data_IF_571619886750
#
_entry.id   IF_571619886750
#
_cell.length_a   1.000
_cell.length_b   1.000
_cell.length_c   1.000
_cell.angle_alpha   90.00
_cell.angle_beta   90.00
_cell.angle_gamma   90.00
#
_symmetry.space_group_name_H-M   'P 1'
#
loop_
_entity.id
_entity.type
_entity.pdbx_description
1 polymer ?
#
# COMPACT_ATOMS: atom_id res chain seq x y z
N UNK A 1 1.42 -3.18 13.64
CA UNK A 1 2.49 -2.46 12.91
C UNK A 1 3.90 -3.14 12.79
N UNK A 2 4.24 -3.12 13.83
CA UNK A 2 5.76 -3.81 13.66
C UNK A 2 5.94 -5.42 12.97
N UNK A 3 5.25 -6.02 13.62
CA UNK A 3 5.47 -7.51 13.40
C UNK A 3 5.12 -7.37 11.12
N UNK A 4 3.95 -6.28 11.02
CA UNK A 4 3.89 -5.94 9.51
C UNK A 4 5.24 -5.55 9.01
N UNK A 5 6.09 -4.19 9.67
CA UNK A 5 7.39 -4.47 8.99
C UNK A 5 8.15 -4.82 8.86
N UNK A 6 8.37 -6.12 10.03
CA UNK A 6 9.18 -7.21 9.98
C UNK A 6 8.68 -8.10 9.06
N UNK A 7 7.79 -8.01 8.84
CA UNK A 7 7.57 -9.34 7.66
C UNK A 7 7.26 -8.63 6.54
N UNK A 8 7.54 -7.22 6.24
CA UNK A 8 7.51 -6.59 4.52
C UNK A 8 9.75 -6.71 4.47
N UNK A 9 10.73 -7.26 5.84
CA UNK A 9 11.48 -7.09 5.42
C UNK A 9 11.76 -8.62 5.43
N UNK A 10 11.17 -9.61 5.89
CA UNK A 10 11.75 -10.83 5.43
C UNK A 10 10.93 -11.24 4.04
N UNK A 11 10.26 -10.63 3.11
CA UNK A 11 9.88 -10.87 2.18
C UNK A 11 10.22 -9.93 1.22
N UNK A 12 11.65 -9.19 1.47
CA UNK A 12 12.30 -8.22 0.66
C UNK A 12 11.83 -7.54 -0.13
N UNK A 13 10.00 -6.83 0.62
CA UNK A 13 9.53 -5.79 0.02
C UNK A 13 10.18 -4.16 0.89
N UNK A 14 11.28 -4.33 1.56
CA UNK A 14 11.63 -3.05 1.74
C UNK A 14 13.12 -3.71 2.03
N UNK A 15 13.87 -3.04 1.36
CA UNK A 15 15.26 -3.09 1.01
C UNK A 15 16.32 -1.99 1.58
N UNK A 16 15.59 -1.10 1.82
CA UNK A 16 16.79 -0.01 1.99
C UNK A 16 16.13 0.80 3.52
N UNK A 17 16.49 1.56 4.22
CA UNK A 17 15.52 1.79 5.32
C UNK A 17 14.62 2.98 5.17
N UNK A 18 13.87 3.00 4.27
CA UNK A 18 12.31 3.86 4.26
C UNK A 18 11.33 2.97 3.75
N UNK A 19 10.47 2.92 4.94
CA UNK A 19 9.02 2.47 5.36
C UNK A 19 7.90 3.21 4.80
N UNK A 20 7.25 2.98 3.57
CA UNK A 20 6.34 3.74 2.94
C UNK A 20 5.20 3.13 3.42
N UNK A 21 3.93 4.08 3.60
CA UNK A 21 2.18 3.51 4.26
C UNK A 21 2.05 2.94 2.92
N UNK A 22 2.68 1.97 2.06
CA UNK A 22 2.12 1.35 1.27
C UNK A 22 0.86 0.07 1.39
N UNK A 23 0.18 -0.07 -0.25
CA UNK A 23 -0.84 -0.65 0.41
C UNK A 23 -0.26 -1.76 0.65
N UNK A 24 0.91 -2.73 0.79
CA UNK A 24 1.45 -3.81 0.86
C UNK A 24 1.37 -4.02 2.21
N UNK A 25 1.95 -2.77 2.54
CA UNK A 25 1.96 -2.66 4.16
C UNK A 25 0.97 -2.61 5.31
N UNK A 26 -0.16 -1.65 4.49
CA UNK A 26 -1.19 -1.89 4.69
C UNK A 26 -2.22 -3.04 5.39
N UNK A 27 -2.23 -3.62 3.86
CA UNK A 27 -3.17 -5.22 3.89
C UNK A 27 -2.22 -5.88 4.90
N UNK A 28 -1.24 -5.78 4.98
CA UNK A 28 -0.12 -6.73 6.04
C UNK A 28 -0.37 -6.29 7.27
N UNK A 29 -0.63 -5.25 7.81
CA UNK A 29 -1.31 -4.46 8.82
C UNK A 29 -2.67 -4.58 8.96
N UNK A 30 -3.54 -5.22 8.24
CA UNK A 30 -5.00 -5.40 8.44
C UNK A 30 -5.14 -6.62 8.70
N UNK A 31 -4.57 -7.95 8.01
CA UNK A 31 -4.19 -9.17 8.40
C UNK A 31 -3.86 -9.11 9.75
N UNK A 32 -2.62 -8.53 10.20
CA UNK A 32 -2.45 -8.99 11.74
C UNK A 32 -3.47 -7.89 12.27
N UNK A 33 -4.00 -7.19 12.30
CA UNK A 33 -5.35 -6.18 12.83
C UNK A 33 -6.14 -7.56 13.15
N UNK A 34 -6.79 -8.18 11.91
CA UNK A 34 -8.13 -8.77 12.07
C UNK A 34 -7.87 -9.92 13.02
N UNK A 35 -6.71 -10.60 13.30
CA UNK A 35 -6.77 -11.63 14.52
C UNK A 35 -6.22 -11.21 15.92
N UNK A 36 -5.53 -10.13 15.80
CA UNK A 36 -4.64 -9.62 17.37
C UNK A 36 -5.22 -8.08 17.71
N UNK A 37 -6.41 -7.24 16.85
CA UNK A 37 -6.45 -6.22 17.30
C UNK A 37 -7.90 -6.22 18.40
N UNK A 38 -8.04 -5.15 18.98
CA UNK A 38 -9.35 -5.31 19.40
C UNK A 38 -10.36 -4.68 19.27
N UNK A 39 -11.69 -4.99 18.97
CA UNK A 39 -12.74 -4.48 19.21
C UNK A 39 -12.97 -2.94 19.20
N UNK A 40 -12.02 -2.40 20.56
CA UNK A 40 -12.48 -1.15 21.09
C UNK A 40 -11.81 -0.28 20.18
N UNK A 41 -11.20 -0.35 18.82
CA UNK A 41 -10.02 0.56 18.15
C UNK A 41 -10.53 -0.17 16.77
N UNK A 42 -10.61 1.10 15.93
CA UNK A 42 -10.78 1.30 14.52
C UNK A 42 -9.28 0.63 14.04
N UNK A 43 -9.58 -0.35 12.90
CA UNK A 43 -8.40 -1.13 12.21
C UNK A 43 -7.97 0.56 10.68
N UNK A 44 -6.82 0.81 11.73
CA UNK A 44 -6.63 2.35 11.11
C UNK A 44 -5.26 2.26 11.30
N UNK A 45 -4.17 2.03 9.84
CA UNK A 45 -3.20 1.80 10.13
C UNK A 45 -2.26 3.20 10.20
N UNK A 46 -2.82 3.98 9.81
CA UNK A 46 -1.73 5.70 9.82
C UNK A 46 -1.93 5.88 11.05
N UNK A 47 -2.70 5.70 12.49
CA UNK A 47 -2.40 5.83 13.50
C UNK A 47 -1.31 5.54 14.01
N UNK A 48 -0.96 4.12 14.23
CA UNK A 48 0.24 3.09 14.64
C UNK A 48 1.74 3.51 13.77
N UNK A 49 1.38 4.00 12.37
CA UNK A 49 2.45 4.41 11.63
C UNK A 49 2.84 5.74 11.72
N UNK A 50 2.12 6.62 12.72
CA UNK A 50 2.60 8.26 12.95
C UNK A 50 2.90 8.25 14.30
N UNK A 51 2.49 7.65 15.11
CA UNK A 51 2.61 7.33 16.61
C UNK A 51 3.77 6.35 17.40
N UNK A 52 4.12 5.99 16.99
CA UNK A 52 5.48 5.15 16.95
C UNK A 52 7.07 5.59 17.08
N UNK A 53 6.68 6.73 16.07
CA UNK A 53 7.54 8.25 16.89
C UNK A 53 7.83 8.60 17.83
N UNK A 54 7.15 7.79 18.72
CA UNK A 54 7.38 8.19 20.84
C UNK A 54 8.01 7.06 21.21
N UNK A 55 8.43 6.16 20.48
CA UNK A 55 9.07 5.00 20.66
C UNK A 55 10.72 5.03 20.68
N UNK A 56 10.87 6.60 20.06
CA UNK A 56 12.36 6.72 19.71
C UNK A 56 13.26 6.51 18.29
N UNK A 57 12.52 4.81 18.51
CA UNK A 57 13.17 4.15 17.00
C UNK A 57 12.75 4.26 15.84
N UNK A 58 11.79 5.05 15.66
CA UNK A 58 11.02 5.16 14.60
C UNK A 58 10.91 6.30 14.25
N UNK A 59 11.27 6.93 12.97
CA UNK A 59 11.60 8.09 12.32
C UNK A 59 10.91 8.57 11.02
N UNK A 60 10.37 10.02 11.14
CA UNK A 60 9.13 10.22 10.38
C UNK A 60 10.19 11.08 9.45
N UNK A 61 10.37 10.92 7.68
CA UNK A 61 10.48 11.79 7.12
C UNK A 61 9.57 12.82 6.44
N UNK A 62 9.78 13.99 6.78
CA UNK A 62 8.58 14.53 6.46
C UNK A 62 9.04 15.12 4.36
N UNK A 63 8.26 15.81 3.77
CA UNK A 63 8.09 15.91 2.64
C UNK A 63 9.17 17.41 2.39
N UNK A 64 9.57 17.94 1.96
CA UNK A 64 10.81 19.06 1.72
C UNK A 64 9.53 20.10 1.65
N UNK A 65 9.56 21.40 2.36
CA UNK A 65 8.80 22.56 2.17
C UNK A 65 7.88 22.55 3.37
N UNK A 66 7.45 21.78 4.36
CA UNK A 66 6.17 20.99 5.18
C UNK A 66 7.04 20.64 6.78
N UNK A 67 7.95 20.78 6.81
CA UNK A 67 9.01 20.53 8.12
C UNK A 67 8.31 21.58 9.80
N UNK A 68 7.79 22.85 9.11
CA UNK A 68 7.13 23.39 10.04
C UNK A 68 5.83 22.97 10.73
N UNK A 69 5.13 22.60 9.68
CA UNK A 69 3.67 22.12 9.88
C UNK A 69 3.06 21.02 10.76
N UNK A 70 4.78 19.82 11.08
CA UNK A 70 4.68 19.05 12.24
C UNK A 70 4.35 19.15 13.88
N UNK A 71 4.30 20.25 13.69
CA UNK A 71 3.94 20.78 15.52
C UNK A 71 2.54 20.67 15.89
N UNK A 72 2.30 19.78 16.34
CA UNK A 72 0.56 19.45 16.50
C UNK A 72 0.04 18.89 15.58
N UNK A 73 0.62 18.58 14.58
CA UNK A 73 0.18 17.41 13.48
C UNK A 73 -0.58 16.28 13.83
N UNK A 74 -1.80 15.86 13.72
CA UNK A 74 -2.36 14.42 14.04
C UNK A 74 -3.07 13.94 12.97
N UNK A 75 -2.56 13.02 12.20
CA UNK A 75 -3.03 12.76 10.82
C UNK A 75 -4.20 11.98 11.53
N UNK A 76 -5.56 12.20 10.44
CA UNK A 76 -7.13 12.02 10.31
C UNK A 76 -7.39 10.85 9.93
N UNK A 77 -6.56 10.36 8.38
CA UNK A 77 -6.95 9.57 7.45
C UNK A 77 -5.11 9.11 6.85
N UNK A 78 -5.02 8.19 6.19
CA UNK A 78 -3.87 7.96 5.63
C UNK A 78 -3.31 8.73 4.74
N UNK A 79 -4.77 9.40 3.59
CA UNK A 79 -4.57 10.56 2.88
C UNK A 79 -3.99 11.68 3.43
N UNK A 80 -4.30 12.00 4.34
CA UNK A 80 -3.54 13.24 5.44
C UNK A 80 -2.14 12.88 6.03
N UNK A 81 -2.10 11.68 6.09
CA UNK A 81 -0.67 11.63 6.71
C UNK A 81 0.33 11.59 5.40
N UNK A 82 -0.15 10.91 4.49
CA UNK A 82 0.83 10.80 3.20
C UNK A 82 0.86 11.97 2.51
N UNK A 83 -0.06 13.42 2.64
CA UNK A 83 0.08 15.01 2.42
C UNK A 83 1.66 15.54 2.49
N UNK A 84 2.11 15.08 4.14
CA UNK A 84 2.67 15.33 5.12
C UNK A 84 4.07 14.38 5.29
N UNK A 85 4.05 13.20 5.45
CA UNK A 85 5.30 12.33 5.35
C UNK A 85 5.37 11.43 4.01
N UNK A 86 6.90 10.97 3.80
CA UNK A 86 6.87 10.28 2.70
C UNK A 86 7.31 8.81 3.14
N UNK A 87 8.09 8.53 4.39
CA UNK A 87 7.92 7.01 4.36
C UNK A 87 8.55 7.37 6.29
N UNK A 88 8.80 6.45 6.71
CA UNK A 88 9.69 5.92 7.72
C UNK A 88 10.51 5.51 7.68
N UNK A 89 11.86 5.86 8.90
CA UNK A 89 12.83 5.09 8.71
C UNK A 89 13.19 5.12 10.27
N UNK A 90 14.10 3.12 10.17
CA UNK A 90 14.19 3.32 11.91
C UNK A 90 15.67 3.78 12.08
N UNK A 91 15.73 3.38 13.43
CA UNK A 91 17.25 3.44 13.89
C UNK A 91 18.17 2.64 13.11
N UNK A 92 19.63 2.83 12.85
CA UNK A 92 20.49 1.83 11.96
C UNK A 92 21.24 0.92 12.19
N UNK A 93 20.88 1.01 13.90
CA UNK A 93 21.14 -0.45 14.54
C UNK A 93 19.75 -1.50 13.99
N UNK A 94 18.96 -1.02 14.38
CA UNK A 94 17.72 -1.55 14.46
C UNK A 94 17.69 -2.67 12.71
N UNK A 95 17.93 -1.33 11.93
CA UNK A 95 17.36 -1.75 10.41
C UNK A 95 18.56 -2.84 9.93
N UNK A 96 19.61 -2.94 10.96
CA UNK A 96 20.55 -3.59 10.05
C UNK A 96 20.21 -5.48 11.37
N UNK A 97 19.84 -5.24 12.19
CA UNK A 97 19.40 -6.30 12.76
C UNK A 97 18.00 -6.74 12.12
N UNK A 98 17.19 -6.00 11.49
CA UNK A 98 15.94 -6.57 11.01
C UNK A 98 16.75 -6.99 9.25
N UNK A 99 17.80 -6.44 8.73
CA UNK A 99 18.27 -7.69 7.74
C UNK A 99 18.54 -9.22 7.87
N UNK A 100 19.07 -9.09 8.86
CA UNK A 100 19.41 -10.64 9.63
C UNK A 100 18.43 -11.52 10.01
N UNK A 101 18.02 -12.78 9.87
CA UNK A 101 16.92 -13.71 9.44
C UNK A 101 17.21 -14.51 11.63
N UNK A 102 18.17 -14.34 11.70
CA UNK A 102 18.25 -14.55 13.40
C UNK A 102 17.78 -13.28 14.31
N UNK A 103 17.74 -12.54 14.12
CA UNK A 103 17.61 -11.22 14.47
C UNK A 103 16.04 -10.72 14.77
N UNK A 104 15.82 -10.85 13.75
CA UNK A 104 14.27 -11.19 12.72
C UNK A 104 13.33 -12.24 14.09
N UNK A 105 14.07 -13.22 13.68
CA UNK A 105 12.99 -14.31 14.27
C UNK A 105 13.07 -14.01 16.33
N UNK A 106 14.40 -13.39 16.49
CA UNK A 106 14.06 -13.15 17.97
C UNK A 106 13.06 -12.41 18.31
N UNK A 107 13.24 -10.87 17.24
CA UNK A 107 12.38 -10.07 17.84
C UNK A 107 10.93 -10.76 17.61
N UNK A 108 10.68 -10.87 16.35
CA UNK A 108 9.22 -11.78 16.54
C UNK A 108 8.67 -12.14 17.69
N UNK A 109 9.49 -13.11 18.58
CA UNK A 109 9.22 -14.51 19.13
C UNK A 109 9.02 -13.08 20.47
N UNK A 110 10.42 -12.18 20.76
CA UNK A 110 9.68 -11.29 22.06
C UNK A 110 8.95 -10.75 21.97
N UNK A 111 8.42 -10.31 20.64
CA UNK A 111 6.77 -9.53 20.36
C UNK A 111 5.76 -10.46 20.95
N UNK A 112 6.04 -11.53 20.24
CA UNK A 112 4.90 -12.24 20.46
C UNK A 112 4.60 -12.50 22.04
N UNK A 113 5.88 -13.11 22.37
CA UNK A 113 5.35 -13.62 24.11
C UNK A 113 5.32 -12.27 24.98
N UNK A 114 5.84 -11.18 24.52
CA UNK A 114 5.22 -10.10 25.43
C UNK A 114 3.79 -9.60 25.33
N UNK A 115 3.21 -9.58 24.24
CA UNK A 115 1.71 -8.78 23.95
C UNK A 115 0.57 -9.89 23.31
N UNK A 116 1.25 -10.67 22.74
CA UNK A 116 0.17 -12.44 22.20
C UNK A 116 0.92 -13.62 22.43
N UNK A 117 0.91 -13.25 23.83
CA UNK A 117 1.57 -14.52 24.43
C UNK A 117 0.69 -16.17 24.43
N UNK A 118 -0.44 -15.74 24.06
CA UNK A 118 -1.84 -16.71 23.73
C UNK A 118 -2.05 -17.50 22.33
N UNK A 119 -1.49 -16.38 21.91
CA UNK A 119 -1.83 -16.08 20.04
C UNK A 119 -0.27 -16.65 19.01
N UNK A 120 0.79 -17.23 20.01
CA UNK A 120 1.96 -17.51 18.94
C UNK A 120 1.78 -18.30 17.51
N UNK A 121 0.75 -19.38 17.99
CA UNK A 121 0.76 -20.46 16.72
C UNK A 121 -0.22 -19.81 15.39
N UNK A 122 -0.79 -18.84 15.92
CA UNK A 122 -1.65 -17.57 15.39
C UNK A 122 -1.09 -17.10 14.33
N UNK A 123 -0.05 -16.24 15.31
CA UNK A 123 1.02 -15.26 14.28
C UNK A 123 2.09 -15.79 13.15
N UNK A 124 2.44 -17.14 13.89
CA UNK A 124 3.34 -18.11 12.42
C UNK A 124 2.50 -18.41 11.32
N UNK A 125 1.24 -18.76 11.50
CA UNK A 125 0.37 -18.95 10.45
C UNK A 125 0.43 -17.53 9.95
N UNK A 126 -0.27 -16.78 10.28
CA UNK A 126 -0.12 -15.42 9.13
C UNK A 126 1.40 -14.98 8.48
N UNK A 127 2.51 -15.26 9.23
CA UNK A 127 3.65 -14.95 8.52
C UNK A 127 3.56 -15.44 7.09
N UNK A 128 2.83 -16.96 7.07
CA UNK A 128 2.85 -17.35 5.93
C UNK A 128 2.03 -16.61 4.33
N UNK A 129 1.38 -15.91 4.98
CA UNK A 129 -0.10 -15.47 4.00
C UNK A 129 0.48 -13.95 3.55
N UNK A 130 1.02 -13.87 2.44
CA UNK A 130 1.31 -12.03 1.99
C UNK A 130 -0.07 -11.73 1.69
N UNK A 131 -1.09 -11.35 2.34
CA UNK A 131 -2.19 -10.18 2.54
C UNK A 131 -2.59 -9.64 1.14
N UNK A 132 -1.56 -8.87 0.50
CA UNK A 132 -1.58 -8.48 -0.69
C UNK A 132 -1.71 -8.98 -1.97
N UNK A 133 -0.66 -10.10 -1.62
CA UNK A 133 -0.56 -11.12 -3.19
C UNK A 133 -2.08 -11.99 -2.89
N UNK A 134 -2.22 -12.45 -1.83
CA UNK A 134 -4.19 -13.44 -1.86
C UNK A 134 -5.01 -12.16 -2.28
N UNK A 135 -5.45 -10.85 -1.74
CA UNK A 135 -5.99 -9.72 -2.36
C UNK A 135 -5.76 -9.40 -3.78
N UNK A 136 -4.63 -9.70 -4.42
CA UNK A 136 -4.30 -9.20 -5.89
C UNK A 136 -5.40 -10.92 -6.28
N UNK A 137 -4.64 -11.89 -5.94
CA UNK A 137 -5.29 -13.03 -6.90
C UNK A 137 -6.53 -13.16 -6.82
N UNK A 138 -7.17 -13.34 -5.87
CA UNK A 138 -8.57 -13.06 -5.59
C UNK A 138 -9.60 -11.98 -6.24
N UNK A 139 -8.79 -10.74 -6.21
CA UNK A 139 -9.88 -9.61 -7.58
C UNK A 139 -9.46 -10.36 -8.99
N UNK A 140 -8.44 -11.03 -9.39
CA UNK A 140 -8.10 -11.12 -10.30
C UNK A 140 -9.05 -12.64 -11.01
N UNK A 141 -9.22 -13.55 -10.11
CA UNK A 141 -9.52 -14.81 -10.31
C UNK A 141 -11.18 -14.40 -10.33
N UNK A 142 -11.70 -13.31 -9.95
CA UNK A 142 -13.19 -13.19 -10.08
C UNK A 142 -12.84 -12.29 -11.41
N UNK A 143 -12.43 -11.80 -11.81
CA UNK A 143 -12.38 -11.05 -13.06
C UNK A 143 -12.13 -9.43 -12.26
N UNK A 144 -12.81 -9.16 -11.12
CA UNK A 144 -12.57 -7.89 -10.55
C UNK A 144 -14.35 -7.71 -9.74
N UNK A 145 -14.57 -6.61 -9.50
CA UNK A 145 -15.13 -6.70 -7.99
C UNK A 145 -16.15 -5.27 -7.87
N UNK A 146 -17.97 -5.09 -8.15
CA UNK A 146 -18.59 -3.67 -8.05
C UNK A 146 -18.54 -3.67 -6.12
N UNK A 147 -18.31 -2.34 -5.92
CA UNK A 147 -18.55 -2.10 -4.48
C UNK A 147 -19.70 -1.18 -4.04
N UNK A 148 -19.98 -1.63 -2.83
CA UNK A 148 -21.60 -0.89 -1.84
C UNK A 148 -20.06 0.16 -1.28
N UNK A 149 -21.41 1.17 -1.16
CA UNK A 149 -21.21 2.14 -0.26
C UNK A 149 -20.24 1.39 1.19
N UNK A 150 -20.91 0.65 1.57
CA UNK A 150 -20.51 0.12 3.41
C UNK A 150 -19.22 -1.19 2.77
N UNK A 151 -19.21 -1.43 1.59
CA UNK A 151 -17.43 -2.23 1.08
C UNK A 151 -16.46 -1.00 1.31
N UNK A 152 -16.70 0.20 0.96
CA UNK A 152 -15.88 2.02 0.94
C UNK A 152 -15.56 2.16 2.40
N UNK A 153 -16.31 1.70 3.52
CA UNK A 153 -16.17 2.19 5.08
C UNK A 153 -14.71 3.14 5.39
N UNK A 154 -14.05 1.36 5.17
CA UNK A 154 -13.00 1.67 6.00
C UNK A 154 -11.80 2.00 4.57
N UNK A 155 -11.05 2.92 5.05
CA UNK A 155 -10.19 3.65 4.44
C UNK A 155 -8.58 2.78 4.11
N UNK A 156 -8.40 1.97 4.68
CA UNK A 156 -7.04 0.63 5.08
C UNK A 156 -7.72 -0.13 3.05
N UNK A 157 -8.49 -0.41 3.16
CA UNK A 157 -9.45 -1.51 2.23
C UNK A 157 -9.22 -0.62 0.89
N UNK A 158 -9.89 0.64 0.98
CA UNK A 158 -9.82 1.80 0.10
C UNK A 158 -8.60 1.83 -1.09
N UNK A 159 -7.59 2.01 -0.20
CA UNK A 159 -6.45 2.04 -0.35
C UNK A 159 -5.56 0.67 -1.22
N UNK A 160 -5.93 -0.44 -0.87
CA UNK A 160 -5.41 -1.98 -0.60
C UNK A 160 -6.03 -2.08 -1.83
N UNK A 161 -7.33 -2.23 -2.54
CA UNK A 161 -8.27 -1.96 -3.49
C UNK A 161 -7.37 -1.60 -4.86
N UNK A 162 -7.55 0.16 -4.46
CA UNK A 162 -7.05 1.03 -5.39
C UNK A 162 -5.74 0.24 -6.18
N UNK A 163 -5.07 0.04 -5.14
CA UNK A 163 -3.41 -0.31 -5.55
C UNK A 163 -3.43 -1.62 -6.05
N UNK A 164 -4.11 -2.49 -5.13
CA UNK A 164 -4.09 -4.21 -6.66
C UNK A 164 -4.63 -4.02 -7.73
N UNK A 165 -6.28 -3.45 -7.94
CA UNK A 165 -6.80 -2.89 -9.54
C UNK A 165 -5.73 -2.27 -10.20
N UNK A 166 -4.92 -1.21 -9.70
CA UNK A 166 -3.80 -0.87 -10.99
C UNK A 166 -2.85 -1.88 -11.17
N UNK A 167 -2.24 -2.43 -10.13
CA UNK A 167 -1.15 -3.66 -10.86
C UNK A 167 -1.47 -4.83 -11.26
N UNK A 168 -2.72 -5.16 -11.22
CA UNK A 168 -3.23 -6.26 -12.06
C UNK A 168 -3.61 -5.42 -13.28
N UNK A 169 -4.12 -4.65 -13.80
CA UNK A 169 -4.46 -3.86 -14.84
C UNK A 169 -2.92 -3.86 -15.41
N UNK A 170 -2.05 -3.09 -15.11
CA UNK A 170 -0.65 -2.99 -15.52
C UNK A 170 -0.50 -4.65 -15.66
N UNK A 171 -0.29 -5.40 -15.11
CA UNK A 171 0.62 -6.50 -15.75
C UNK A 171 -0.61 -7.54 -16.72
N UNK A 172 -2.18 -7.33 -16.84
CA UNK A 172 -2.56 -7.58 -17.93
C UNK A 172 -1.79 -7.10 -19.26
N UNK A 173 -1.46 -6.31 -19.39
CA UNK A 173 -1.02 -4.81 -20.96
C UNK A 173 0.50 -5.12 -20.61
N UNK A 174 0.78 -6.04 -20.04
CA UNK A 174 2.46 -6.65 -19.96
C UNK A 174 3.24 -5.66 -19.50
N UNK A 175 2.95 -4.72 -19.01
CA UNK A 175 3.45 -3.22 -18.27
C UNK A 175 3.66 -2.73 -19.57
N UNK A 176 2.62 -2.40 -20.49
CA UNK A 176 2.88 -1.74 -21.88
C UNK A 176 2.10 -0.63 -21.50
N UNK A 177 1.95 0.24 -22.31
CA UNK A 177 0.62 1.45 -22.48
C UNK A 177 0.03 0.93 -23.74
N UNK A 178 -1.36 1.09 -23.29
CA UNK A 178 -2.44 0.50 -24.06
C UNK A 178 -2.54 1.58 -25.47
N UNK A 179 -2.35 2.71 -25.11
CA UNK A 179 -2.11 3.68 -26.46
C UNK A 179 -0.62 3.19 -27.47
N UNK A 180 0.41 3.30 -27.15
CA UNK A 180 1.37 3.71 -27.48
C UNK A 180 2.19 2.28 -27.52
N UNK A 181 1.93 0.99 -26.83
CA UNK A 181 2.69 -0.10 -26.94
C UNK A 181 3.72 -0.06 -26.27
N UNK A 182 4.55 1.12 -25.64
CA UNK A 182 5.61 1.35 -24.89
C UNK A 182 5.53 0.81 -23.96
N UNK A 183 7.13 -0.10 -23.46
CA UNK A 183 7.61 -0.43 -22.35
C UNK A 183 8.48 0.68 -21.75
N UNK A 184 7.91 1.42 -20.81
CA UNK A 184 9.05 2.59 -20.53
C UNK A 184 9.53 1.85 -19.46
N UNK A 185 10.51 1.51 -19.05
CA UNK A 185 11.70 1.44 -17.71
C UNK A 185 12.47 2.58 -17.32
N UNK A 186 12.31 2.66 -16.07
CA UNK A 186 13.38 3.68 -15.26
C UNK A 186 14.93 3.55 -15.09
N UNK A 187 15.51 4.39 -14.42
CA UNK A 187 17.14 4.10 -13.99
C UNK A 187 17.52 2.75 -13.48
N UNK A 188 16.29 2.70 -12.63
CA UNK A 188 15.80 1.18 -11.47
C UNK A 188 15.87 0.20 -12.13
N UNK A 189 15.15 -0.20 -13.78
CA UNK A 189 14.47 -0.83 -14.17
C UNK A 189 13.31 -1.44 -13.48
N UNK A 190 12.74 -0.06 -13.03
CA UNK A 190 10.46 -0.01 -12.30
C UNK A 190 10.23 0.56 -14.04
N UNK A 191 9.13 -0.55 -14.17
CA UNK A 191 8.20 -0.23 -15.55
C UNK A 191 7.73 1.31 -15.07
N UNK A 192 7.16 2.47 -15.81
CA UNK A 192 6.30 3.69 -15.56
C UNK A 192 5.49 3.72 -16.30
N UNK A 193 4.49 2.64 -16.28
CA UNK A 193 3.27 2.54 -16.52
C UNK A 193 2.14 2.83 -15.53
N UNK A 194 1.12 2.99 -15.42
CA UNK A 194 -0.18 3.69 -14.31
C UNK A 194 -1.28 2.51 -14.81
N UNK A 195 -1.98 2.28 -14.07
CA UNK A 195 -3.73 1.60 -14.18
C UNK A 195 -4.38 2.75 -13.84
N UNK A 196 -5.34 2.52 -15.00
CA UNK A 196 -6.66 3.86 -14.50
C UNK A 196 -7.99 3.21 -15.05
N UNK A 197 -8.80 3.75 -14.15
CA UNK A 197 -10.09 3.26 -14.69
C UNK A 197 -10.63 3.93 -15.76
N UNK A 198 -11.27 3.18 -16.89
CA UNK A 198 -11.95 3.60 -17.99
C UNK A 198 -13.05 4.96 -17.44
N UNK A 199 -14.32 4.20 -16.42
CA UNK A 199 -15.47 4.51 -16.03
C UNK A 199 -14.58 4.92 -14.74
N UNK A 200 -15.31 6.06 -14.35
CA UNK A 200 -14.62 6.91 -12.91
C UNK A 200 -15.20 5.61 -11.81
N UNK A 201 -14.29 5.71 -10.98
CA UNK A 201 -14.43 4.94 -9.54
C UNK A 201 -15.14 5.58 -9.03
N UNK A 202 -15.56 6.93 -8.54
CA UNK A 202 -16.72 7.60 -7.37
C UNK A 202 -17.80 7.60 -8.69
N UNK A 203 -18.08 6.83 -9.25
CA UNK A 203 -19.24 7.01 -9.81
C UNK A 203 -20.20 5.50 -10.15
N UNK A 204 -18.92 4.72 -10.74
CA UNK A 204 -19.23 3.30 -10.97
C UNK A 204 -18.68 2.15 -9.84
N UNK A 205 -18.05 2.76 -8.73
CA UNK A 205 -17.03 1.84 -7.96
C UNK A 205 -16.76 0.38 -8.47
N UNK A 206 -16.56 0.29 -9.85
CA UNK A 206 -15.82 -0.53 -10.27
C UNK A 206 -14.44 -0.68 -10.70
N UNK A 207 -14.31 -2.36 -10.12
CA UNK A 207 -12.72 -2.63 -10.30
C UNK A 207 -12.99 -3.84 -11.03
N UNK A 208 -13.91 -3.87 -12.56
CA UNK A 208 -13.49 -4.95 -13.10
C UNK A 208 -12.37 -4.60 -14.09
N UNK A 209 -11.65 -5.94 -14.20
CA UNK A 209 -10.51 -5.63 -15.09
C UNK A 209 -10.14 -5.22 -16.62
N UNK A 210 -11.46 -5.34 -17.04
CA UNK A 210 -12.25 -4.47 -18.03
C UNK A 210 -12.58 -3.12 -18.01
N UNK A 211 -12.40 -2.83 -16.96
CA UNK A 211 -12.69 -1.10 -16.49
C UNK A 211 -11.23 -0.76 -16.54
N UNK A 212 -10.23 -1.24 -16.95
CA UNK A 212 -8.76 -0.99 -16.54
C UNK A 212 -8.01 -0.32 -17.84
N UNK A 213 -7.60 0.38 -17.88
CA UNK A 213 -6.41 0.71 -18.93
C UNK A 213 -4.80 1.10 -18.14
N UNK A 214 -3.73 0.61 -18.83
CA UNK A 214 -2.49 0.30 -18.45
C UNK A 214 -1.61 1.99 -19.51
N UNK A 215 -1.55 2.89 -18.56
CA UNK A 215 -1.17 3.98 -19.63
C UNK A 215 0.18 5.09 -18.95
N UNK A 216 1.01 5.33 -20.00
CA UNK A 216 2.20 5.64 -19.51
C UNK A 216 2.18 7.40 -19.06
N UNK A 217 2.96 8.09 -18.39
CA UNK A 217 2.83 9.54 -17.87
C UNK A 217 1.92 10.05 -19.26
N UNK A 218 2.63 10.45 -20.38
CA UNK A 218 2.37 11.10 -21.82
C UNK A 218 0.54 11.24 -22.06
N UNK A 219 0.25 9.70 -21.36
CA UNK A 219 -1.29 9.39 -21.81
C UNK A 219 -2.04 9.27 -20.83
N UNK A 220 -1.47 8.97 -19.22
CA UNK A 220 -2.07 9.40 -18.21
C UNK A 220 -2.47 10.70 -17.65
N UNK A 221 -1.58 11.55 -18.22
CA UNK A 221 -1.85 13.28 -17.51
C UNK A 221 -2.78 13.80 -18.65
N UNK A 222 -4.02 14.63 -18.20
CA UNK A 222 -4.28 15.56 -18.71
C UNK A 222 -3.67 17.05 -19.22
N UNK A 223 -2.42 16.69 -18.61
CA UNK A 223 -1.37 18.35 -19.24
C UNK A 223 -0.89 18.62 -20.21
N UNK A 224 -1.11 17.61 -21.34
CA UNK A 224 -0.37 18.32 -22.89
C UNK A 224 -1.65 18.87 -22.90
N UNK A 225 -1.60 20.08 -23.44
CA UNK A 225 -2.15 21.28 -23.84
C UNK A 225 -2.52 20.63 -25.12
N UNK A 226 -3.91 20.40 -25.03
CA UNK A 226 -4.91 19.91 -26.21
C UNK A 226 -5.94 18.74 -25.25
N UNK A 227 -7.07 18.89 -25.13
CA UNK A 227 -7.98 18.48 -24.63
C UNK A 227 -8.26 17.08 -25.29
N UNK A 228 -8.21 15.80 -25.01
CA UNK A 228 -8.42 14.45 -25.21
C UNK A 228 -9.27 13.43 -24.02
N UNK A 229 -10.30 13.78 -23.73
CA UNK A 229 -11.07 13.09 -23.18
C UNK A 229 -11.44 11.97 -23.55
N UNK A 230 -11.35 11.05 -22.71
CA UNK A 230 -12.50 9.93 -23.26
C UNK A 230 -13.61 9.60 -23.15
N UNK A 231 -14.79 9.40 -23.77
CA UNK A 231 -16.25 9.54 -23.77
C UNK A 231 -16.04 8.30 -23.08
N UNK A 232 -17.70 7.86 -22.49
CA UNK A 232 -18.14 6.84 -21.82
C UNK A 232 -18.16 5.38 -23.06
N UNK A 233 -18.04 5.77 -24.06
CA UNK A 233 -17.55 4.92 -25.16
C UNK A 233 -16.39 4.31 -25.33
N UNK A 234 -15.56 4.54 -24.90
CA UNK A 234 -13.89 4.87 -25.10
C UNK A 234 -13.19 5.49 -26.33
N UNK A 235 -14.28 6.77 -27.18
CA UNK A 235 -13.65 7.04 -27.98
C UNK A 235 -13.01 8.96 -27.78
N UNK A 236 -11.75 9.07 -27.58
CA UNK A 236 -11.42 10.41 -27.69
C UNK A 236 -12.22 11.73 -28.21
N UNK A 237 -12.03 12.90 -27.48
CA UNK A 237 -12.92 13.75 -27.31
C UNK A 237 -12.45 15.24 -27.15
#
# INVERSE_FOLDING_TARGET
MLLSVIEQFEQRKITVNQIYPSASLIATFSKYWSYLGSERHQDSSYLPFFYLKSDEFWHLKIKSGLEEVISGFKPKSLKSLQTLILYAFLDDELFLLLQDSVSRSVLINTLVETWFSHKKEQVNELFRIDAFQEFQNKLKESGGKVYSVEDLKNEDQVIIRDAAFRKIVISVYNYRCSFCGLKIINSLGQNIVDGSHIKPFSEFRDDHIDNGLSLCKNHHCPQISGSKSINATGEMV
#
